data_IF_191727616275
#
_entry.id   IF_191727616275
#
_cell.length_a   1.000
_cell.length_b   1.000
_cell.length_c   1.000
_cell.angle_alpha   90.00
_cell.angle_beta   90.00
_cell.angle_gamma   90.00
#
_symmetry.space_group_name_H-M   'P 1'
#
loop_
_entity.id
_entity.type
_entity.pdbx_description
1 polymer ?
#
# COMPACT_ATOMS: atom_id res chain seq x y z
N UNK A 1 18.36 15.99 6.05
CA UNK A 1 17.02 16.08 5.46
C UNK A 1 16.29 14.83 4.87
N UNK A 2 17.03 13.75 4.58
CA UNK A 2 16.36 12.27 4.57
C UNK A 2 15.40 11.83 5.34
N UNK A 3 15.70 11.84 6.40
CA UNK A 3 14.66 12.08 7.46
C UNK A 3 13.66 12.36 7.46
N UNK A 4 13.60 13.18 7.60
CA UNK A 4 12.40 14.28 6.72
C UNK A 4 11.12 14.24 5.65
N UNK A 5 12.42 13.86 4.93
CA UNK A 5 11.43 13.36 3.61
C UNK A 5 10.65 11.95 3.89
N UNK A 6 11.28 11.02 4.57
CA UNK A 6 10.85 9.73 4.93
C UNK A 6 9.62 9.87 6.33
N UNK A 7 9.63 11.04 6.84
CA UNK A 7 8.58 11.01 8.15
C UNK A 7 7.60 11.75 6.89
N UNK A 8 7.70 12.56 6.56
CA UNK A 8 6.66 13.63 5.81
C UNK A 8 6.25 12.16 4.80
N UNK A 9 6.43 11.90 3.71
CA UNK A 9 5.88 10.78 3.11
C UNK A 9 5.10 9.89 3.72
N UNK A 10 5.69 8.91 4.86
CA UNK A 10 4.64 8.18 5.63
C UNK A 10 3.79 8.82 6.11
N UNK A 11 3.72 10.00 6.96
CA UNK A 11 2.85 10.54 7.49
C UNK A 11 1.54 10.86 6.44
N UNK A 12 2.07 11.16 5.34
CA UNK A 12 1.12 11.73 4.40
C UNK A 12 0.40 10.21 3.36
N UNK A 13 1.63 9.34 3.59
CA UNK A 13 0.36 7.99 3.05
C UNK A 13 -0.28 7.52 4.22
N UNK A 14 -0.20 7.56 5.76
CA UNK A 14 -0.73 6.62 6.35
C UNK A 14 -2.19 7.50 6.50
N UNK A 15 -2.25 9.25 6.28
CA UNK A 15 -3.07 9.72 6.85
C UNK A 15 -4.16 9.56 5.26
N UNK A 16 -3.42 9.77 3.75
CA UNK A 16 -4.16 9.21 2.68
C UNK A 16 -4.75 7.98 2.62
N UNK A 17 -4.18 6.85 2.99
CA UNK A 17 -4.76 5.59 2.69
C UNK A 17 -5.73 5.33 3.53
N UNK A 18 -6.04 6.16 5.15
CA UNK A 18 -6.79 5.70 5.92
C UNK A 18 -8.24 6.81 5.66
N UNK A 19 -7.85 7.72 5.00
CA UNK A 19 -8.72 8.49 4.70
C UNK A 19 -9.67 8.18 3.64
N UNK A 20 -8.83 7.55 2.20
CA UNK A 20 -9.54 6.69 1.40
C UNK A 20 -10.50 5.49 1.81
N UNK A 21 -9.64 4.78 2.18
CA UNK A 21 -10.23 3.32 2.97
C UNK A 21 -11.33 3.63 3.48
N UNK A 22 -11.59 4.12 4.54
CA UNK A 22 -12.56 4.94 5.75
C UNK A 22 -13.77 5.47 5.05
N UNK A 23 -13.55 6.02 3.47
CA UNK A 23 -14.87 6.79 3.10
C UNK A 23 -15.37 5.14 1.85
N UNK A 24 -14.50 4.72 1.34
CA UNK A 24 -14.75 3.68 0.87
C UNK A 24 -15.41 1.92 1.44
N UNK A 25 -14.44 1.46 2.68
CA UNK A 25 -14.86 0.31 3.15
C UNK A 25 -15.42 0.19 4.77
N UNK A 26 -14.62 1.75 5.41
CA UNK A 26 -15.30 1.04 6.81
C UNK A 26 -16.48 1.99 6.78
N UNK A 27 -16.69 2.58 6.02
CA UNK A 27 -18.66 3.59 5.85
C UNK A 27 -19.35 2.73 6.22
N UNK A 28 -19.36 1.20 5.63
CA UNK A 28 -20.47 0.22 6.15
C UNK A 28 -20.58 -0.33 7.65
N UNK A 29 -19.28 -0.60 7.69
CA UNK A 29 -18.81 -1.20 8.98
C UNK A 29 -19.26 -0.42 10.47
N UNK A 30 -18.87 1.05 10.00
CA UNK A 30 -19.14 1.74 10.56
C UNK A 30 -20.74 2.35 11.21
N UNK A 31 -21.29 2.52 10.22
CA UNK A 31 -22.58 2.38 10.38
C UNK A 31 -23.19 1.39 10.42
N UNK A 32 -23.35 0.41 10.20
CA UNK A 32 -23.93 -1.10 10.96
C UNK A 32 -23.50 -1.35 12.21
N UNK A 33 -22.74 -0.78 12.81
CA UNK A 33 -22.12 -0.67 13.88
C UNK A 33 -22.28 0.36 15.23
N UNK A 34 -23.07 1.62 14.69
CA UNK A 34 -23.11 2.85 14.76
C UNK A 34 -23.76 2.68 16.47
N UNK A 35 -24.22 1.76 17.25
CA UNK A 35 -24.93 1.29 17.97
C UNK A 35 -23.44 1.03 19.38
N UNK A 36 -22.47 0.38 18.77
CA UNK A 36 -21.19 0.25 19.34
C UNK A 36 -20.40 1.27 20.27
N UNK A 37 -19.72 1.03 21.15
CA UNK A 37 -18.55 2.33 21.47
C UNK A 37 -17.66 2.45 20.54
N UNK A 38 -17.02 3.48 20.15
CA UNK A 38 -15.64 3.57 18.97
C UNK A 38 -14.62 3.05 19.50
N UNK A 39 -14.12 2.87 20.69
CA UNK A 39 -12.97 2.39 20.93
C UNK A 39 -12.75 1.20 21.07
N UNK A 40 -14.09 0.06 21.14
CA UNK A 40 -14.05 -1.60 20.63
C UNK A 40 -14.04 -1.68 19.08
N UNK A 41 -14.50 -0.73 18.42
CA UNK A 41 -14.56 -0.90 16.58
C UNK A 41 -13.45 -0.79 16.44
N UNK A 42 -12.22 0.13 17.10
CA UNK A 42 -11.35 0.80 17.01
C UNK A 42 -10.13 -0.78 17.12
N UNK A 43 -10.60 -1.35 18.52
CA UNK A 43 -9.26 -2.33 18.49
C UNK A 43 -9.57 -3.51 18.29
N UNK A 44 -11.30 -3.86 17.49
CA UNK A 44 -11.14 -5.11 16.76
C UNK A 44 -10.07 -4.59 15.14
N UNK A 45 -10.68 -3.68 14.33
CA UNK A 45 -9.82 -3.43 13.17
C UNK A 45 -8.74 -3.28 12.94
N UNK A 46 -7.75 -2.67 14.16
CA UNK A 46 -6.59 -2.30 14.58
C UNK A 46 -5.76 -4.20 14.89
N UNK A 47 -6.78 -4.62 15.63
CA UNK A 47 -6.20 -6.26 15.82
C UNK A 47 -5.99 -7.00 14.35
N UNK A 48 -7.26 -6.72 13.86
CA UNK A 48 -6.78 -7.80 12.72
C UNK A 48 -6.12 -7.28 11.80
N UNK A 49 -5.81 -5.90 11.48
CA UNK A 49 -4.54 -5.52 10.76
C UNK A 49 -3.17 -5.76 11.03
N UNK A 50 -3.35 -6.20 12.63
CA UNK A 50 -1.53 -5.86 13.27
C UNK A 50 -1.96 -7.57 12.97
N UNK A 51 -2.56 -8.45 13.76
CA UNK A 51 -2.20 -9.89 13.31
C UNK A 51 -2.09 -10.14 11.61
N UNK A 52 -2.38 -9.57 10.75
CA UNK A 52 -2.28 -9.69 9.55
C UNK A 52 -0.70 -9.36 8.80
N UNK A 53 -0.26 -8.07 9.33
CA UNK A 53 0.69 -7.96 9.16
C UNK A 53 1.55 -8.84 9.97
N UNK A 54 1.95 -9.04 11.17
CA UNK A 54 2.47 -9.45 12.14
C UNK A 54 2.36 -11.13 11.78
N UNK A 55 1.46 -11.55 10.82
CA UNK A 55 1.50 -13.20 10.03
C UNK A 55 2.15 -12.90 8.69
N UNK A 56 2.47 -12.28 7.98
CA UNK A 56 2.92 -11.59 6.77
C UNK A 56 3.92 -11.59 6.96
N UNK A 57 5.24 -10.78 8.36
CA UNK A 57 6.31 -11.25 8.27
C UNK A 57 6.74 -12.03 8.62
N UNK A 58 5.84 -12.58 9.83
CA UNK A 58 6.86 -14.09 10.25
C UNK A 58 6.39 -14.85 9.36
N UNK A 59 5.94 -15.03 7.97
CA UNK A 59 6.10 -16.24 6.58
C UNK A 59 6.79 -15.44 5.59
N UNK A 60 6.80 -14.43 5.24
CA UNK A 60 7.35 -13.94 4.26
C UNK A 60 8.64 -13.30 4.24
N UNK A 61 9.97 -13.88 5.13
CA UNK A 61 10.68 -13.57 5.18
C UNK A 61 11.07 -11.98 5.49
N UNK A 62 10.35 -11.33 6.50
CA UNK A 62 10.16 -10.31 7.21
C UNK A 62 9.63 -9.41 5.55
N UNK A 63 8.88 -9.72 4.63
CA UNK A 63 7.33 -8.87 3.82
C UNK A 63 6.32 -9.34 4.42
N UNK A 64 5.88 -8.01 4.91
CA UNK A 64 4.49 -7.98 5.41
C UNK A 64 3.20 -7.89 4.26
N UNK A 65 3.69 -7.53 3.32
CA UNK A 65 2.87 -7.48 1.56
C UNK A 65 3.15 -8.86 1.45
N UNK A 66 3.26 -10.12 1.66
CA UNK A 66 3.63 -11.13 0.98
C UNK A 66 3.84 -11.46 -0.18
N UNK A 67 4.82 -10.80 -0.57
CA UNK A 67 5.50 -10.51 -1.63
C UNK A 67 5.19 -9.74 -2.89
N UNK A 68 4.13 -8.98 -2.67
CA UNK A 68 3.41 -8.03 -3.33
C UNK A 68 4.48 -7.05 -4.10
N UNK A 69 5.26 -6.28 -3.58
CA UNK A 69 6.37 -5.22 -3.46
C UNK A 69 7.50 -6.03 -4.37
N UNK A 70 7.58 -7.25 -4.51
CA UNK A 70 8.98 -8.06 -4.60
C UNK A 70 9.08 -9.34 -5.95
N UNK A 71 7.62 -8.96 -5.99
CA UNK A 71 7.03 -9.87 -7.14
C UNK A 71 7.57 -11.15 -7.42
N UNK A 72 8.73 -12.41 -6.60
CA UNK A 72 9.00 -12.92 -6.23
C UNK A 72 10.00 -13.45 -7.65
N UNK A 73 10.55 -12.35 -8.53
CA UNK A 73 11.50 -12.26 -9.33
C UNK A 73 12.93 -12.06 -9.25
N UNK A 74 13.80 -12.88 -9.10
CA UNK A 74 15.16 -12.70 -9.07
C UNK A 74 15.81 -11.52 -9.51
N UNK A 75 15.45 -10.87 -10.38
CA UNK A 75 15.68 -9.81 -11.44
C UNK A 75 14.86 -8.43 -10.88
N UNK A 76 14.07 -8.50 -10.00
CA UNK A 76 13.23 -7.20 -9.66
C UNK A 76 13.97 -7.21 -8.40
N UNK A 77 14.90 -6.10 -7.47
CA UNK A 77 15.24 -6.21 -6.52
C UNK A 77 14.07 -5.57 -5.75
N UNK A 78 14.38 -6.11 -4.34
CA UNK A 78 13.05 -5.76 -3.24
C UNK A 78 13.43 -5.01 -2.67
N UNK A 79 12.43 -4.04 -2.79
CA UNK A 79 12.65 -2.69 -2.50
C UNK A 79 12.95 -2.58 -0.99
N UNK A 80 13.41 -3.32 0.13
CA UNK A 80 13.89 -3.30 1.12
C UNK A 80 15.41 -3.97 0.99
N UNK A 81 16.23 -4.22 -0.01
CA UNK A 81 17.40 -4.95 -0.32
C UNK A 81 18.05 -3.97 -1.18
N UNK A 82 17.39 -2.68 -2.06
CA UNK A 82 17.53 -1.09 -2.69
C UNK A 82 18.30 -0.48 -1.61
N UNK A 83 19.13 0.06 -1.64
CA UNK A 83 19.67 1.34 -0.79
C UNK A 83 18.50 2.67 -1.35
N UNK A 84 17.62 2.49 -0.54
CA UNK A 84 16.44 3.98 -0.65
C UNK A 84 16.91 4.56 -0.98
N UNK A 85 17.67 5.49 -1.16
CA UNK A 85 17.95 6.94 -1.07
C UNK A 85 16.03 7.59 -1.12
N UNK A 86 15.74 7.73 -0.05
CA UNK A 86 14.70 8.90 0.21
C UNK A 86 14.34 10.03 -0.51
N UNK A 87 14.19 10.06 -1.52
CA UNK A 87 14.33 11.64 -1.70
C UNK A 87 12.54 11.88 -2.14
N UNK A 88 12.78 13.04 -2.62
CA UNK A 88 10.89 14.16 -2.35
C UNK A 88 10.06 13.38 -3.36
N UNK A 89 10.64 12.53 -3.97
CA UNK A 89 9.68 11.93 -5.30
C UNK A 89 8.39 11.20 -4.67
N UNK A 90 9.35 10.20 -3.46
CA UNK A 90 8.18 9.01 -2.92
C UNK A 90 7.07 10.29 -1.89
N UNK A 91 7.08 11.77 -1.90
CA UNK A 91 5.81 12.30 -1.32
C UNK A 91 4.64 12.56 -2.48
N UNK A 92 5.50 12.35 -3.96
CA UNK A 92 4.34 12.49 -4.62
C UNK A 92 3.12 11.42 -4.47
N UNK A 93 2.95 10.13 -4.77
CA UNK A 93 1.97 9.64 -5.37
C UNK A 93 1.25 9.56 -3.82
N UNK A 94 1.16 10.07 -2.23
CA UNK A 94 0.65 10.16 -1.22
C UNK A 94 0.10 11.24 -1.62
N UNK A 95 0.45 12.64 -1.74
CA UNK A 95 -0.02 13.72 -1.56
C UNK A 95 -0.63 13.48 -2.93
N UNK A 96 -0.67 13.19 -3.78
CA UNK A 96 -1.56 13.12 -5.43
C UNK A 96 -3.26 11.85 -4.66
N UNK A 97 -3.02 11.21 -3.39
CA UNK A 97 -3.53 10.31 -3.12
C UNK A 97 -4.62 11.33 -2.42
N UNK A 98 -3.95 12.17 -1.48
CA UNK A 98 -4.99 13.51 -0.70
C UNK A 98 -5.64 14.29 -1.67
N UNK A 99 -5.28 14.38 -2.40
CA UNK A 99 -5.66 15.40 -3.83
C UNK A 99 -7.18 14.62 -3.94
N UNK A 100 -6.85 13.49 -4.70
CA UNK A 100 -7.96 12.57 -5.33
C UNK A 100 -8.80 12.34 -4.34
N UNK A 101 -8.58 11.78 -3.05
CA UNK A 101 -9.49 12.02 -1.86
C UNK A 101 -10.22 13.13 -1.42
N UNK A 102 -9.76 14.26 -1.25
CA UNK A 102 -10.32 15.65 -1.09
C UNK A 102 -11.14 15.85 -2.29
N UNK A 103 -11.09 15.58 -3.38
CA UNK A 103 -11.79 15.84 -4.76
C UNK A 103 -13.13 14.84 -4.54
N UNK A 104 -13.22 13.93 -3.91
CA UNK A 104 -14.28 13.14 -3.49
C UNK A 104 -13.95 11.80 -4.72
N UNK A 105 -13.24 11.93 -5.41
CA UNK A 105 -12.64 10.47 -6.44
C UNK A 105 -12.41 9.66 -5.61
N UNK A 106 -12.94 8.79 -5.73
CA UNK A 106 -12.52 7.18 -5.05
C UNK A 106 -11.87 6.39 -5.91
N UNK A 107 -10.38 5.96 -5.51
CA UNK A 107 -9.80 5.46 -6.00
C UNK A 107 -9.42 4.31 -5.56
N UNK A 108 -8.56 3.40 -5.90
CA UNK A 108 -7.92 2.22 -5.45
C UNK A 108 -6.16 2.55 -4.74
N UNK A 109 -6.31 2.74 -3.54
CA UNK A 109 -5.32 2.62 -3.25
C UNK A 109 -3.72 1.94 -3.53
N UNK A 110 -4.16 0.74 -3.49
CA UNK A 110 -3.73 -0.65 -4.37
C UNK A 110 -3.28 -0.43 -5.74
N UNK A 111 -3.79 -0.04 -6.30
CA UNK A 111 -2.88 0.51 -7.82
C UNK A 111 -2.47 1.85 -7.38
N UNK A 112 -2.58 2.70 -7.00
CA UNK A 112 -1.96 3.43 -6.64
C UNK A 112 -0.15 3.61 -6.15
N UNK A 113 -0.80 2.60 -5.35
CA UNK A 113 0.85 2.16 -4.65
C UNK A 113 1.75 1.37 -5.32
N UNK A 114 0.99 0.32 -6.27
CA UNK A 114 1.73 -0.38 -6.99
C UNK A 114 2.56 0.54 -8.01
N UNK A 115 1.86 1.09 -9.03
CA UNK A 115 2.01 1.78 -10.15
C UNK A 115 3.40 2.64 -9.51
N UNK A 116 3.19 3.52 -8.27
CA UNK A 116 4.00 4.17 -7.76
C UNK A 116 5.59 3.63 -7.49
N UNK A 117 5.20 2.44 -7.00
CA UNK A 117 6.54 1.55 -6.52
C UNK A 117 7.46 1.00 -7.77
N UNK A 118 6.15 0.43 -8.79
CA UNK A 118 6.80 0.09 -10.03
C UNK A 118 7.65 0.96 -10.77
N UNK A 119 7.32 2.77 -10.90
CA UNK A 119 7.75 3.62 -11.23
C UNK A 119 9.23 3.78 -10.83
N UNK A 120 9.40 3.73 -9.49
CA UNK A 120 10.26 3.81 -8.57
C UNK A 120 11.43 3.00 -9.06
N UNK A 121 10.97 2.22 -8.90
CA UNK A 121 11.86 0.75 -9.52
C UNK A 121 12.50 0.42 -10.29
N UNK A 122 11.74 0.90 -11.76
CA UNK A 122 12.21 1.11 -12.66
C UNK A 122 13.05 2.67 -13.31
N UNK A 123 12.94 3.41 -12.22
CA UNK A 123 14.13 4.64 -12.57
C UNK A 123 15.54 3.95 -11.46
N UNK A 124 15.08 3.42 -10.46
CA UNK A 124 16.22 2.78 -9.79
C UNK A 124 17.11 1.91 -10.35
N UNK A 125 16.47 0.91 -11.27
CA UNK A 125 17.09 0.10 -11.91
C UNK A 125 17.57 0.45 -13.45
N UNK A 126 18.04 2.11 -13.60
CA UNK A 126 18.94 2.60 -14.42
C UNK A 126 17.44 2.47 -16.29
N UNK A 127 16.43 2.17 -15.39
CA UNK A 127 15.64 1.70 -16.94
C UNK A 127 15.56 0.33 -17.92
N UNK A 128 16.80 -0.25 -17.02
CA UNK A 128 16.48 -1.92 -17.48
C UNK A 128 15.65 -2.88 -17.83
N UNK A 129 14.63 -2.50 -16.50
CA UNK A 129 13.48 -3.22 -16.40
C UNK A 129 11.91 -2.16 -16.67
N UNK A 130 11.09 -1.94 -17.58
CA UNK A 130 10.18 -1.28 -17.56
C UNK A 130 9.37 -1.22 -16.92
N UNK A 131 8.91 0.07 -16.27
CA UNK A 131 7.88 0.21 -15.02
C UNK A 131 6.58 -0.62 -15.13
N UNK A 132 6.01 -0.92 -16.59
CA UNK A 132 5.00 -1.58 -17.09
C UNK A 132 5.05 -3.31 -16.84
N UNK A 133 6.50 -3.42 -16.64
CA UNK A 133 7.00 -5.01 -16.26
C UNK A 133 6.44 -5.02 -14.82
N UNK A 134 7.23 -4.83 -14.01
CA UNK A 134 7.28 -3.99 -12.80
C UNK A 134 5.80 -4.62 -12.08
N UNK A 135 5.28 -3.10 -12.72
CA UNK A 135 3.54 -2.84 -12.47
C UNK A 135 2.76 -4.51 -12.47
N UNK A 136 3.02 -5.08 -13.82
CA UNK A 136 1.78 -6.28 -14.46
C UNK A 136 2.17 -7.60 -13.11
N UNK A 137 3.68 -7.38 -13.06
CA UNK A 137 4.06 -8.96 -12.19
C UNK A 137 3.52 -8.74 -10.44
N UNK A 138 3.62 -7.43 -10.59
CA UNK A 138 2.92 -6.77 -8.83
C UNK A 138 1.42 -7.26 -8.81
N UNK A 139 1.10 -6.97 -9.82
CA UNK A 139 -0.53 -7.22 -10.05
C UNK A 139 -1.10 -8.34 -9.91
N UNK A 140 -0.12 -9.37 -10.64
CA UNK A 140 -0.66 -10.82 -10.89
C UNK A 140 -0.69 -11.44 -9.59
N UNK A 141 -0.19 -11.31 -8.58
CA UNK A 141 -0.66 -11.57 -7.03
C UNK A 141 -1.90 -10.68 -6.08
N UNK A 142 -2.40 -9.53 -6.60
CA UNK A 142 -3.15 -8.78 -6.70
C UNK A 142 -4.42 -9.34 -7.10
N UNK A 143 -4.23 -10.06 -8.56
CA UNK A 143 -5.36 -10.54 -9.11
C UNK A 143 -6.08 -11.45 -8.81
N UNK A 144 -5.08 -12.54 -8.26
CA UNK A 144 -5.42 -14.07 -7.30
C UNK A 144 -6.20 -13.38 -6.73
N UNK A 145 -5.60 -12.48 -5.45
CA UNK A 145 -6.75 -12.26 -4.48
C UNK A 145 -7.89 -11.99 -4.65
N UNK A 146 -8.37 -11.24 -5.38
CA UNK A 146 -9.67 -10.71 -6.02
C UNK A 146 -10.46 -11.46 -6.59
N UNK A 147 -9.71 -12.48 -7.66
CA UNK A 147 -10.67 -13.64 -7.72
C UNK A 147 -10.94 -14.32 -6.52
N UNK A 148 -10.46 -14.74 -5.61
CA UNK A 148 -10.56 -15.45 -4.60
C UNK A 148 -11.75 -14.64 -3.96
N UNK A 149 -11.64 -13.28 -3.07
CA UNK A 149 -12.67 -12.65 -3.29
C UNK A 149 -13.81 -12.34 -3.62
N UNK A 150 -13.83 -12.53 -4.88
CA UNK A 150 -15.28 -12.75 -6.05
C UNK A 150 -15.75 -14.00 -5.50
N UNK A 151 -14.89 -15.42 -4.93
CA UNK A 151 -15.61 -16.58 -5.14
C UNK A 151 -15.88 -16.56 -3.87
N UNK A 152 -15.90 -16.02 -2.54
CA UNK A 152 -16.55 -15.74 -1.27
C UNK A 152 -17.93 -15.28 -1.49
#
# INVERSE_FOLDING_TARGET
MFELFMIIGFGLAAFSAIANDSIQTLGTFLSSNSKRPRWLLWIWISGIMFFTIMYGWSINECDPAFGRLAAGDKNIPHPLDVNVNFSWIYIIPPLVLVCLTKSGIPVSTTVLLLTSFSGILAHQTGGDISATAIFLKMMEKSVVGYLLAFII
#
